data_IF_241938085849
#
_entry.id   IF_241938085849
#
_cell.length_a   1.000
_cell.length_b   1.000
_cell.length_c   1.000
_cell.angle_alpha   90.00
_cell.angle_beta   90.00
_cell.angle_gamma   90.00
#
_symmetry.space_group_name_H-M   'P 1'
#
loop_
_entity.id
_entity.type
_entity.pdbx_description
1 polymer ?
#
# COMPACT_ATOMS: atom_id res chain seq x y z
N UNK A 1 -17.58 10.47 -2.24
CA UNK A 1 -16.88 9.67 -1.32
C UNK A 1 -15.46 10.67 -0.26
N UNK A 2 -15.58 9.72 0.94
CA UNK A 2 -14.53 9.66 1.90
C UNK A 2 -13.55 8.86 1.48
N UNK A 3 -12.31 9.50 0.88
CA UNK A 3 -11.11 8.71 0.31
C UNK A 3 -9.88 8.53 1.25
N UNK A 4 -8.99 7.91 1.81
CA UNK A 4 -8.03 8.19 2.94
C UNK A 4 -6.79 7.52 2.43
N UNK A 5 -5.83 8.69 1.59
CA UNK A 5 -4.83 8.41 1.25
C UNK A 5 -3.76 7.73 1.91
N UNK A 6 -3.44 6.58 2.12
CA UNK A 6 -1.96 6.28 3.02
C UNK A 6 -0.84 6.53 2.14
N UNK A 7 0.36 7.41 2.52
CA UNK A 7 1.49 7.87 1.98
C UNK A 7 1.00 8.73 0.70
N UNK A 8 0.38 9.65 0.87
CA UNK A 8 -0.17 10.67 0.01
C UNK A 8 1.08 12.10 -0.17
N UNK A 9 2.20 12.16 0.45
CA UNK A 9 3.33 12.92 0.41
C UNK A 9 3.91 12.20 -0.87
N UNK A 10 3.90 11.04 -0.94
CA UNK A 10 4.73 10.22 -1.91
C UNK A 10 4.47 10.26 -3.51
N UNK A 11 5.31 9.46 -4.64
CA UNK A 11 5.03 10.66 -5.74
C UNK A 11 4.20 9.77 -6.88
N UNK A 12 3.43 8.23 -6.36
CA UNK A 12 2.25 7.84 -6.65
C UNK A 12 0.95 9.06 -5.71
N UNK A 13 0.96 9.07 -4.58
CA UNK A 13 0.21 9.21 -3.47
C UNK A 13 -0.20 10.71 -3.87
N UNK A 14 0.81 11.41 -3.86
CA UNK A 14 0.57 12.79 -4.17
C UNK A 14 -0.36 13.08 -5.51
N UNK A 15 -0.26 12.38 -6.32
CA UNK A 15 -1.16 13.34 -7.81
C UNK A 15 -1.88 12.29 -7.46
N UNK A 16 -2.29 11.37 -7.02
CA UNK A 16 -3.41 10.44 -6.95
C UNK A 16 -4.37 11.33 -5.56
N UNK A 17 -4.32 11.90 -4.60
CA UNK A 17 -4.84 12.62 -3.95
C UNK A 17 -5.03 14.12 -4.78
N UNK A 18 -4.52 14.86 -5.57
CA UNK A 18 -4.85 16.22 -6.35
C UNK A 18 -5.88 15.22 -7.02
N UNK A 19 -5.64 14.61 -7.98
CA UNK A 19 -6.85 13.99 -8.73
C UNK A 19 -8.29 13.44 -7.99
N UNK A 20 -8.45 12.64 -7.48
CA UNK A 20 -9.44 12.32 -6.36
C UNK A 20 -10.45 13.70 -5.78
N UNK A 21 -9.01 14.61 -5.01
CA UNK A 21 -9.93 15.88 -4.86
C UNK A 21 -10.58 16.34 -6.36
N UNK A 22 -9.91 16.57 -7.37
CA UNK A 22 -10.54 17.59 -8.29
C UNK A 22 -11.74 16.70 -9.01
N UNK A 23 -12.13 15.36 -9.16
CA UNK A 23 -13.01 14.64 -9.39
C UNK A 23 -13.88 14.77 -8.05
N UNK A 24 -14.01 15.41 -7.25
CA UNK A 24 -14.90 15.92 -6.27
C UNK A 24 -15.24 14.65 -5.02
N UNK A 25 -14.17 14.05 -5.00
CA UNK A 25 -13.67 13.60 -3.61
C UNK A 25 -12.82 13.65 -2.22
N UNK A 26 -14.14 13.72 -1.02
CA UNK A 26 -13.20 14.51 -0.26
C UNK A 26 -12.09 13.51 0.43
N UNK A 27 -10.52 14.36 0.32
CA UNK A 27 -9.65 13.69 0.73
C UNK A 27 -8.94 13.39 1.93
N UNK A 28 -8.44 13.02 2.67
CA UNK A 28 -7.88 12.59 3.54
C UNK A 28 -6.27 11.81 3.55
N UNK A 29 -5.04 12.54 3.98
CA UNK A 29 -3.46 12.15 3.61
C UNK A 29 -3.20 12.03 4.81
N UNK A 30 -2.93 10.63 5.32
CA UNK A 30 -1.84 10.19 6.28
C UNK A 30 -0.52 9.85 5.90
N UNK A 31 0.96 10.63 6.44
CA UNK A 31 1.96 10.23 5.88
C UNK A 31 2.83 10.60 7.57
N UNK A 32 4.13 9.83 7.34
CA UNK A 32 4.70 9.97 8.47
C UNK A 32 6.48 10.37 7.90
N UNK A 33 6.16 11.51 6.45
CA UNK A 33 7.24 11.87 5.34
C UNK A 33 9.19 10.99 5.78
N UNK A 34 8.41 9.87 5.94
CA UNK A 34 9.51 9.01 5.86
C UNK A 34 10.15 8.83 4.95
N UNK A 35 9.96 8.89 3.78
CA UNK A 35 10.20 9.14 2.21
C UNK A 35 11.44 9.90 2.15
N UNK A 36 11.04 11.51 2.32
CA UNK A 36 11.56 12.37 2.46
C UNK A 36 12.91 12.37 3.54
N UNK A 37 12.95 11.60 4.94
CA UNK A 37 14.03 10.96 5.41
C UNK A 37 15.06 10.26 4.88
N UNK A 38 14.55 9.51 4.24
CA UNK A 38 15.64 8.28 3.29
C UNK A 38 16.18 9.59 2.30
N UNK A 39 15.43 10.66 1.53
CA UNK A 39 16.56 11.15 1.00
C UNK A 39 17.82 11.70 1.59
N UNK A 40 17.28 12.22 2.50
CA UNK A 40 17.82 13.06 3.74
C UNK A 40 19.69 11.80 4.40
N UNK A 41 19.16 10.81 4.63
CA UNK A 41 19.80 9.56 5.18
C UNK A 41 20.93 9.28 3.81
N UNK A 42 20.73 9.32 2.55
CA UNK A 42 21.10 8.99 1.14
C UNK A 42 21.87 9.85 0.45
N UNK A 43 21.96 10.98 1.34
CA UNK A 43 22.08 12.54 1.07
C UNK A 43 21.98 12.63 -0.88
N UNK A 44 20.44 12.28 -0.73
CA UNK A 44 19.83 12.34 -2.67
C UNK A 44 18.64 13.42 -2.24
N UNK A 45 18.18 13.97 -3.61
CA UNK A 45 17.67 14.61 -4.01
C UNK A 45 16.35 14.54 -5.54
N UNK A 46 15.15 14.96 -5.27
CA UNK A 46 14.49 14.67 -6.15
C UNK A 46 15.10 15.87 -7.34
N UNK A 47 14.98 15.72 -8.58
CA UNK A 47 15.16 16.12 -9.82
C UNK A 47 14.46 17.12 -10.27
N UNK A 48 13.49 17.48 -9.22
CA UNK A 48 12.33 18.45 -10.02
C UNK A 48 12.13 18.97 -8.00
N UNK A 49 12.84 20.17 -7.27
CA UNK A 49 12.14 20.68 -6.29
C UNK A 49 10.82 20.51 -5.68
N UNK A 50 10.40 19.67 -4.74
CA UNK A 50 9.54 19.46 -4.12
C UNK A 50 9.31 20.00 -2.51
N UNK A 51 8.19 20.83 -2.51
CA UNK A 51 7.48 21.86 -1.76
C UNK A 51 7.60 21.49 -0.31
N UNK A 52 7.61 21.47 1.12
CA UNK A 52 6.73 20.98 1.92
C UNK A 52 5.80 20.45 2.22
N UNK A 53 4.76 19.73 2.70
CA UNK A 53 3.44 19.04 2.87
C UNK A 53 2.34 19.98 3.22
N UNK A 54 2.65 21.14 3.69
CA UNK A 54 1.52 22.39 4.06
C UNK A 54 1.69 23.41 2.92
N UNK A 55 2.48 23.75 2.57
CA UNK A 55 2.64 24.55 0.56
C UNK A 55 1.81 23.86 0.01
N UNK A 56 1.92 22.48 -0.46
CA UNK A 56 1.39 21.62 -1.51
C UNK A 56 0.06 21.77 -1.26
N UNK A 57 -0.41 22.13 -0.01
CA UNK A 57 -1.98 21.86 0.53
C UNK A 57 -2.78 22.84 0.12
N UNK A 58 -1.44 23.83 0.77
CA UNK A 58 -2.19 25.45 0.44
C UNK A 58 -2.32 25.85 -0.99
N UNK A 59 -1.15 25.71 -1.66
CA UNK A 59 -1.46 25.95 -3.16
C UNK A 59 -2.57 24.92 -3.78
N UNK A 60 -2.87 23.76 -3.36
CA UNK A 60 -3.88 22.87 -3.77
C UNK A 60 -4.97 23.73 -3.65
N UNK A 61 -5.48 24.30 -2.04
CA UNK A 61 -6.78 25.18 -1.93
C UNK A 61 -6.79 26.22 -2.77
N UNK A 62 -5.91 27.13 -3.11
CA UNK A 62 -5.84 28.43 -3.47
C UNK A 62 -5.82 28.16 -5.08
N UNK A 63 -5.52 27.15 -6.10
CA UNK A 63 -5.86 26.53 -6.97
C UNK A 63 -7.42 25.78 -7.45
N UNK A 64 -7.89 25.25 -6.38
CA UNK A 64 -9.13 24.17 -6.78
C UNK A 64 -10.09 25.21 -5.84
N UNK A 65 -9.67 25.58 -4.79
CA UNK A 65 -10.93 25.95 -3.70
C UNK A 65 -11.35 24.33 -2.63
N UNK A 66 -10.53 23.55 -2.73
CA UNK A 66 -10.82 22.15 -1.98
C UNK A 66 -9.46 22.13 -1.12
N UNK A 67 -9.93 21.49 0.19
CA UNK A 67 -9.02 21.03 1.18
C UNK A 67 -8.88 19.83 0.75
N UNK A 68 -7.58 19.43 1.48
CA UNK A 68 -7.16 17.97 1.73
C UNK A 68 -6.74 17.58 3.08
N UNK A 69 -7.46 17.19 4.28
CA UNK A 69 -6.98 17.05 5.55
C UNK A 69 -5.09 16.43 5.65
N UNK A 70 -4.67 16.88 6.16
CA UNK A 70 -3.21 15.97 6.41
C UNK A 70 -3.23 15.22 7.89
N UNK A 71 -2.75 14.00 8.07
CA UNK A 71 -2.96 13.65 9.32
C UNK A 71 -1.00 12.86 9.45
N UNK A 72 -0.78 13.68 10.27
CA UNK A 72 0.92 12.88 9.99
C UNK A 72 1.03 12.31 11.03
N UNK A 73 1.22 10.72 11.05
CA UNK A 73 1.44 9.70 11.81
C UNK A 73 1.77 8.19 11.19
N UNK A 74 2.67 6.93 11.57
CA UNK A 74 3.22 6.34 11.22
C UNK A 74 2.47 5.20 11.35
N UNK A 75 1.93 4.78 9.97
CA UNK A 75 1.01 3.76 9.91
C UNK A 75 1.29 2.15 10.64
N UNK A 76 2.37 1.89 10.20
CA UNK A 76 2.76 0.63 10.73
C UNK A 76 3.10 0.65 12.24
N UNK A 77 3.16 1.78 13.00
CA UNK A 77 3.35 1.99 14.81
C UNK A 77 2.19 2.58 15.21
N UNK A 78 1.36 3.53 14.66
CA UNK A 78 0.75 4.33 15.48
C UNK A 78 -1.00 3.49 15.74
N UNK A 79 -1.02 2.17 15.46
CA UNK A 79 -2.00 1.48 15.74
C UNK A 79 -3.89 2.52 15.89
N UNK A 80 -3.73 2.38 17.17
CA UNK A 80 -4.95 3.43 17.72
C UNK A 80 -5.37 4.88 17.20
N UNK A 81 -4.22 5.67 16.62
CA UNK A 81 -4.47 6.76 15.63
C UNK A 81 -4.99 6.54 14.64
N UNK A 82 -4.51 5.64 14.23
CA UNK A 82 -4.92 4.73 12.46
C UNK A 82 -6.32 5.04 12.95
N UNK A 83 -6.95 3.64 13.77
CA UNK A 83 -8.52 3.18 14.54
C UNK A 83 -9.24 4.45 14.47
N UNK A 84 -8.58 5.46 15.53
CA UNK A 84 -9.43 6.28 15.68
C UNK A 84 -9.69 7.23 14.69
N UNK A 85 -8.51 7.95 13.67
CA UNK A 85 -9.38 8.38 12.13
C UNK A 85 -10.34 7.40 11.23
N UNK A 86 -9.89 6.18 11.18
CA UNK A 86 -10.66 5.48 10.28
C UNK A 86 -12.16 5.36 11.13
N UNK A 87 -12.53 5.47 12.36
CA UNK A 87 -13.91 5.75 12.96
C UNK A 87 -14.58 7.31 13.09
N UNK A 88 -13.78 7.92 13.57
CA UNK A 88 -14.32 9.28 13.39
C UNK A 88 -14.08 9.87 12.26
N UNK A 89 -13.50 9.51 10.46
CA UNK A 89 -13.62 10.16 9.60
C UNK A 89 -14.69 9.01 8.57
N UNK A 90 -14.52 8.21 8.50
CA UNK A 90 -15.41 7.18 8.62
C UNK A 90 -15.20 7.18 6.78
N UNK A 91 -14.20 6.67 6.44
CA UNK A 91 -13.93 6.53 4.76
C UNK A 91 -14.26 5.55 3.71
N UNK A 92 -14.90 5.55 3.08
CA UNK A 92 -15.33 5.12 1.86
C UNK A 92 -14.18 3.93 1.03
N UNK A 93 -13.37 4.42 1.09
CA UNK A 93 -12.12 3.85 0.21
C UNK A 93 -10.83 4.00 1.10
N UNK A 94 -9.55 3.33 1.29
CA UNK A 94 -8.58 3.59 1.50
C UNK A 94 -7.60 3.31 0.47
N UNK A 95 -6.60 4.23 -0.08
CA UNK A 95 -5.97 3.76 -0.90
C UNK A 95 -4.08 3.84 0.16
N UNK A 96 -3.53 2.52 -0.17
CA UNK A 96 -2.28 2.40 0.88
C UNK A 96 -0.94 1.95 -0.17
N UNK A 97 -0.43 3.58 -0.06
CA UNK A 97 1.04 3.51 -0.65
C UNK A 97 2.01 3.73 0.52
N UNK A 98 1.32 3.51 1.76
CA UNK A 98 2.42 3.95 3.28
C UNK A 98 3.23 2.90 2.99
N UNK A 99 4.36 2.33 2.39
CA UNK A 99 5.52 1.59 2.11
C UNK A 99 6.40 2.15 1.82
N UNK A 100 7.74 1.02 2.20
CA UNK A 100 9.16 1.60 1.57
C UNK A 100 9.29 0.76 0.10
N UNK A 101 9.03 1.55 -0.62
CA UNK A 101 9.23 0.81 -2.24
C UNK A 101 10.34 0.21 -3.15
N UNK A 102 11.26 1.22 -2.32
CA UNK A 102 12.48 0.57 -3.57
C UNK A 102 13.56 -0.38 -3.08
N UNK A 103 13.31 -1.41 -4.30
CA UNK A 103 14.38 -2.36 -4.38
C UNK A 103 15.28 -2.23 -3.80
N UNK A 104 16.54 -1.33 -4.11
CA UNK A 104 18.12 -1.01 -3.90
C UNK A 104 18.17 -0.66 -2.18
N UNK A 105 17.30 -0.04 -1.64
CA UNK A 105 17.77 0.30 -0.49
C UNK A 105 17.04 -0.92 0.27
N UNK A 106 15.99 -1.55 -0.07
CA UNK A 106 15.43 -2.99 0.61
C UNK A 106 16.88 -3.49 0.97
N UNK A 107 17.53 -3.58 0.07
CA UNK A 107 19.02 -4.65 0.16
C UNK A 107 20.42 -3.84 0.67
N UNK A 108 20.16 -2.63 0.52
CA UNK A 108 21.38 -2.09 1.32
C UNK A 108 22.14 -2.64 2.47
N UNK A 109 21.45 -2.46 3.75
CA UNK A 109 21.95 -3.07 4.47
C UNK A 109 21.29 -3.72 5.85
N UNK A 110 21.74 -4.85 6.52
CA UNK A 110 20.81 -5.49 7.41
C UNK A 110 19.71 -4.57 8.16
N UNK A 111 20.28 -3.46 8.49
CA UNK A 111 19.21 -2.22 9.24
C UNK A 111 17.74 -1.97 7.90
N UNK A 112 18.13 -1.66 7.00
CA UNK A 112 16.92 -1.63 5.75
C UNK A 112 16.16 -2.63 5.41
N UNK A 113 16.86 -3.96 5.45
CA UNK A 113 16.57 -5.51 5.17
C UNK A 113 15.29 -5.55 6.26
N UNK A 114 15.19 -5.26 7.76
CA UNK A 114 14.64 -5.11 9.02
C UNK A 114 13.80 -3.92 8.69
N UNK A 115 14.01 -2.81 8.46
CA UNK A 115 13.33 -1.83 7.76
C UNK A 115 11.84 -1.92 7.04
N UNK A 116 12.53 -2.39 6.22
CA UNK A 116 11.46 -2.69 4.90
C UNK A 116 10.54 -3.62 5.40
N UNK A 117 10.77 -4.96 6.08
CA UNK A 117 9.94 -5.87 6.52
C UNK A 117 9.07 -5.41 7.46
N UNK A 118 9.42 -4.74 8.85
CA UNK A 118 9.55 -4.30 9.98
C UNK A 118 7.56 -3.31 9.30
N UNK A 119 8.12 -2.08 8.52
CA UNK A 119 7.37 -1.15 8.04
C UNK A 119 6.29 -1.26 7.18
N UNK A 120 6.64 -2.59 5.83
CA UNK A 120 5.15 -2.61 5.49
C UNK A 120 4.23 -3.38 5.66
N UNK A 121 5.09 -4.84 6.50
CA UNK A 121 4.28 -6.01 6.71
C UNK A 121 3.35 -5.03 8.07
N UNK A 122 3.57 -4.53 8.93
CA UNK A 122 2.71 -3.70 9.89
C UNK A 122 2.44 -2.71 9.10
N UNK A 123 2.35 -1.90 8.67
CA UNK A 123 1.44 -0.92 7.73
C UNK A 123 0.38 -2.17 7.31
N UNK A 124 0.58 -2.63 6.40
CA UNK A 124 -0.05 -3.62 5.78
C UNK A 124 -1.48 -3.96 6.84
N UNK A 125 -1.20 -4.89 7.42
CA UNK A 125 -1.39 -5.91 8.66
C UNK A 125 -2.38 -4.90 9.84
N UNK A 126 -1.50 -3.62 10.13
CA UNK A 126 -2.42 -2.51 10.86
C UNK A 126 -3.87 -2.17 10.05
N UNK A 127 -3.84 -1.72 8.52
CA UNK A 127 -4.90 -1.15 8.08
C UNK A 127 -5.78 -2.22 8.03
N UNK A 128 -5.56 -3.57 7.46
CA UNK A 128 -6.29 -4.58 7.67
C UNK A 128 -7.17 -4.96 9.12
N UNK A 129 -6.41 -4.92 9.98
CA UNK A 129 -6.98 -5.14 11.46
C UNK A 129 -7.81 -4.15 11.26
N UNK A 130 -7.18 -2.64 11.36
CA UNK A 130 -7.97 -1.63 11.71
C UNK A 130 -9.47 -1.21 11.13
N UNK A 131 -9.80 -1.89 9.75
CA UNK A 131 -10.71 -1.96 8.86
C UNK A 131 -11.70 -2.77 9.42
N UNK A 132 -11.47 -4.06 10.10
CA UNK A 132 -12.14 -4.95 10.65
C UNK A 132 -12.84 -4.52 11.94
N UNK A 133 -12.07 -4.20 12.47
CA UNK A 133 -12.02 -3.36 14.28
C UNK A 133 -13.04 -2.49 14.09
N UNK A 134 -13.03 -1.79 12.87
CA UNK A 134 -14.31 -0.35 12.93
C UNK A 134 -15.02 -0.93 12.50
N UNK A 135 -15.24 -2.22 12.23
CA UNK A 135 -16.96 -2.47 11.76
C UNK A 135 -17.43 -1.92 10.31
N UNK A 136 -16.80 -0.90 9.28
CA UNK A 136 -16.72 -0.29 8.24
C UNK A 136 -17.16 -0.78 6.99
N UNK A 137 -18.14 -0.86 6.22
CA UNK A 137 -17.09 -1.28 4.51
C UNK A 137 -16.45 -0.51 3.60
N UNK A 138 -15.10 -0.80 4.14
CA UNK A 138 -14.13 0.21 3.28
C UNK A 138 -13.36 -0.86 2.34
N UNK A 139 -13.57 -0.37 1.29
CA UNK A 139 -12.67 -0.78 -0.35
C UNK A 139 -11.19 -0.08 -0.15
N UNK A 140 -9.88 -1.80 -0.20
CA UNK A 140 -9.07 -1.08 0.05
C UNK A 140 -7.91 -1.45 -1.04
N UNK A 141 -7.71 -0.64 -1.86
CA UNK A 141 -7.02 0.03 -3.10
C UNK A 141 -5.18 -0.56 -2.34
N UNK A 142 -4.55 -1.47 -2.56
CA UNK A 142 -2.90 -1.67 -2.42
C UNK A 142 -2.66 -1.42 -3.56
N UNK A 143 -1.15 -0.80 -3.61
CA UNK A 143 -0.48 -0.95 -4.42
C UNK A 143 0.60 -2.16 -4.71
N UNK A 144 0.55 -3.28 -4.78
CA UNK A 144 1.44 -4.48 -5.38
C UNK A 144 2.27 -3.85 -6.24
N UNK A 145 2.76 -4.94 -6.87
CA UNK A 145 4.21 -4.92 -7.87
C UNK A 145 3.98 -6.19 -8.62
N UNK A 146 4.38 -5.51 -10.07
CA UNK A 146 4.78 -6.70 -10.78
C UNK A 146 5.97 -7.93 -10.63
N UNK A 147 6.72 -7.35 -9.82
CA UNK A 147 8.12 -7.77 -9.49
C UNK A 147 7.76 -8.99 -7.86
N UNK A 148 6.23 -9.46 -7.91
CA UNK A 148 5.74 -10.36 -7.42
C UNK A 148 6.61 -12.03 -7.80
N UNK A 149 5.96 -11.74 -9.31
CA UNK A 149 6.04 -12.47 -10.06
C UNK A 149 7.28 -13.23 -10.63
N UNK A 150 8.24 -12.48 -10.27
CA UNK A 150 10.06 -12.87 -10.81
C UNK A 150 10.47 -11.87 -12.40
N UNK A 151 11.57 -12.12 -12.42
CA UNK A 151 12.06 -11.78 -13.72
C UNK A 151 12.49 -12.69 -14.74
N UNK A 152 11.42 -14.40 -14.40
CA UNK A 152 11.69 -14.83 -15.22
C UNK A 152 10.40 -15.47 -15.95
N UNK A 153 10.55 -15.53 -17.32
CA UNK A 153 8.97 -15.94 -17.71
C UNK A 153 9.50 -17.17 -18.35
N UNK A 154 8.34 -18.30 -17.70
CA UNK A 154 8.19 -19.42 -18.21
C UNK A 154 7.94 -20.11 -19.48
N UNK A 155 8.22 -19.01 -20.37
CA UNK A 155 7.40 -19.19 -21.73
C UNK A 155 6.06 -18.63 -21.63
N UNK A 156 5.41 -18.26 -20.38
CA UNK A 156 3.88 -18.14 -20.39
C UNK A 156 3.49 -16.51 -20.13
N UNK A 157 2.51 -16.13 -20.39
CA UNK A 157 1.47 -15.27 -20.09
C UNK A 157 1.51 -15.01 -18.57
N UNK A 158 1.96 -13.80 -17.76
CA UNK A 158 1.93 -13.84 -16.49
C UNK A 158 0.01 -13.34 -16.15
N UNK A 159 -0.17 -14.36 -15.65
CA UNK A 159 -1.61 -14.20 -15.18
C UNK A 159 -1.95 -13.02 -13.90
N UNK A 160 -3.36 -12.63 -13.76
CA UNK A 160 -3.84 -11.37 -13.05
C UNK A 160 -3.66 -12.02 -11.51
N UNK A 161 -3.06 -12.19 -11.04
CA UNK A 161 -2.95 -12.73 -9.63
C UNK A 161 -3.12 -14.29 -9.07
N UNK A 162 -3.70 -15.17 -10.05
CA UNK A 162 -4.31 -16.28 -9.78
C UNK A 162 -4.08 -17.10 -10.99
N UNK A 163 -3.47 -18.71 -10.97
CA UNK A 163 -2.80 -19.84 -11.72
C UNK A 163 -4.62 -20.33 -11.79
N UNK A 164 -4.96 -21.14 -12.51
CA UNK A 164 -5.59 -22.09 -12.73
C UNK A 164 -4.95 -23.32 -12.88
N UNK A 165 -5.00 -24.07 -12.07
CA UNK A 165 -4.74 -25.98 -11.87
C UNK A 165 -5.37 -26.88 -11.41
N UNK A 166 -5.07 -27.89 -12.48
CA UNK A 166 -5.32 -29.38 -12.04
C UNK A 166 -4.59 -30.31 -10.88
N UNK A 167 -5.62 -30.49 -10.17
CA UNK A 167 -4.96 -30.85 -8.86
C UNK A 167 -5.69 -32.34 -8.57
N UNK A 168 -4.36 -33.59 -8.80
CA UNK A 168 -4.61 -34.67 -8.37
C UNK A 168 -5.11 -35.08 -6.84
N UNK A 169 -5.97 -35.53 -6.84
CA UNK A 169 -6.82 -35.80 -5.60
C UNK A 169 -6.28 -37.57 -5.29
N UNK A 170 -6.11 -38.41 -3.70
CA UNK A 170 -5.56 -39.53 -3.51
C UNK A 170 -6.12 -40.54 -4.22
N UNK A 171 -7.58 -40.92 -4.53
CA UNK A 171 -8.19 -41.06 -5.63
C UNK A 171 -7.97 -41.20 -7.01
N UNK A 172 -7.22 -40.56 -7.74
CA UNK A 172 -6.76 -40.25 -8.94
C UNK A 172 -7.34 -39.70 -9.69
N UNK A 173 -9.02 -39.12 -8.73
CA UNK A 173 -9.40 -38.03 -9.89
C UNK A 173 -8.50 -36.48 -9.85
N UNK A 174 -9.63 -35.98 -11.22
CA UNK A 174 -8.34 -34.31 -11.26
C UNK A 174 -9.80 -33.39 -10.95
N UNK A 175 -9.24 -32.45 -9.58
CA UNK A 175 -9.93 -31.65 -9.46
C UNK A 175 -9.16 -30.16 -10.43
N UNK A 176 -10.11 -29.14 -10.33
CA UNK A 176 -9.75 -28.12 -11.12
C UNK A 176 -9.61 -27.01 -10.24
N UNK A 177 -9.00 -26.29 -9.56
CA UNK A 177 -8.63 -25.41 -8.80
C UNK A 177 -8.12 -23.87 -8.85
N UNK A 178 -8.34 -23.19 -8.09
CA UNK A 178 -7.69 -21.54 -8.48
C UNK A 178 -6.73 -21.06 -7.56
N UNK A 179 -5.02 -21.06 -7.63
CA UNK A 179 -4.60 -20.86 -6.61
C UNK A 179 -3.93 -19.54 -7.03
N UNK A 180 -3.17 -18.76 -6.24
CA UNK A 180 -2.24 -17.84 -6.05
C UNK A 180 -0.95 -18.17 -7.15
N UNK A 181 -0.68 -17.04 -7.84
CA UNK A 181 0.48 -17.19 -9.04
C UNK A 181 1.39 -17.41 -7.98
N UNK A 182 2.31 -18.60 -8.40
CA UNK A 182 3.99 -19.13 -7.41
C UNK A 182 4.57 -17.58 -7.18
N UNK A 183 5.08 -16.96 -6.48
CA UNK A 183 5.62 -15.86 -5.96
C UNK A 183 7.12 -16.13 -6.34
N UNK A 184 7.46 -15.81 -6.89
CA UNK A 184 9.67 -15.82 -7.00
C UNK A 184 10.54 -13.97 -7.23
N UNK A 185 10.02 -13.41 -5.62
CA UNK A 185 10.59 -12.13 -5.42
C UNK A 185 12.09 -11.85 -5.32
N UNK A 186 12.44 -10.91 -6.18
CA UNK A 186 13.83 -10.85 -6.41
C UNK A 186 14.67 -9.49 -5.84
N UNK A 187 14.02 -9.01 -4.58
CA UNK A 187 14.54 -8.42 -3.26
C UNK A 187 13.37 -8.56 -2.14
N UNK A 188 14.02 -8.06 -0.97
CA UNK A 188 13.22 -7.74 0.39
C UNK A 188 11.78 -7.30 0.38
N UNK A 189 12.13 -5.86 -0.58
CA UNK A 189 11.10 -5.11 -1.16
C UNK A 189 9.75 -6.15 -1.65
N UNK A 190 9.86 -6.92 -3.21
CA UNK A 190 9.37 -7.58 -3.72
C UNK A 190 8.70 -8.75 -3.35
N UNK A 191 9.51 -9.42 -1.96
CA UNK A 191 8.92 -10.07 -0.66
C UNK A 191 7.93 -9.48 0.09
N UNK A 192 8.24 -8.22 0.42
CA UNK A 192 7.25 -7.93 1.53
C UNK A 192 5.67 -7.74 0.70
N UNK A 193 5.98 -6.94 -0.81
CA UNK A 193 4.55 -6.96 -1.55
C UNK A 193 3.92 -8.49 -1.72
N UNK A 194 4.79 -9.98 -2.16
CA UNK A 194 4.20 -10.74 -1.28
C UNK A 194 3.32 -11.09 -0.68
N UNK A 195 3.91 -10.69 0.68
CA UNK A 195 3.76 -11.05 2.01
C UNK A 195 2.02 -10.42 2.10
N UNK A 196 2.28 -9.21 1.57
CA UNK A 196 0.94 -8.61 1.92
C UNK A 196 -0.12 -9.07 0.94
N UNK A 197 0.18 -9.85 -0.51
CA UNK A 197 -1.11 -10.39 -1.03
C UNK A 197 -1.74 -11.82 -0.56
N UNK A 198 -0.52 -11.90 0.41
CA UNK A 198 -1.23 -13.22 1.34
C UNK A 198 -1.84 -12.71 2.49
N UNK A 199 -1.47 -11.77 2.64
CA UNK A 199 -2.23 -10.72 4.04
C UNK A 199 -3.56 -10.57 3.39
N UNK A 200 -3.77 -9.82 1.95
CA UNK A 200 -5.48 -9.01 1.95
C UNK A 200 -5.96 -10.71 0.98
N UNK A 201 -5.34 -12.13 0.78
CA UNK A 201 -6.40 -13.01 0.52
C UNK A 201 -6.63 -13.56 1.71
N UNK A 202 -5.78 -13.43 3.12
CA UNK A 202 -6.42 -14.09 4.08
C UNK A 202 -7.68 -13.22 4.64
N UNK A 203 -7.35 -11.95 4.75
CA UNK A 203 -8.45 -11.13 5.43
C UNK A 203 -9.76 -11.33 4.35
N UNK A 204 -9.49 -11.34 2.92
CA UNK A 204 -10.78 -11.04 2.23
C UNK A 204 -11.38 -12.38 2.44
N UNK A 205 -10.69 -13.66 2.63
CA UNK A 205 -11.54 -15.07 3.16
C UNK A 205 -12.11 -14.87 4.08
N UNK A 206 -11.76 -14.62 5.20
CA UNK A 206 -12.06 -14.93 6.67
C UNK A 206 -12.62 -13.48 6.91
N UNK A 207 -12.40 -12.44 6.88
CA UNK A 207 -13.00 -10.99 7.75
C UNK A 207 -13.72 -10.31 6.59
N UNK A 208 -13.94 -11.08 5.09
CA UNK A 208 -14.73 -10.24 4.14
C UNK A 208 -14.05 -8.45 3.52
N UNK A 209 -12.83 -8.66 4.10
CA UNK A 209 -12.47 -7.65 3.66
C UNK A 209 -12.23 -6.79 2.25
N UNK A 210 -12.49 -5.84 1.45
CA UNK A 210 -12.81 -5.31 0.13
C UNK A 210 -11.52 -5.10 -0.42
#
# INVERSE_FOLDING_TARGET
MRVLILGGDGFCGWPTSLHLSALGHDVAIVDNLSRRKIDIELECESLTPIRPMHERLAAWKEVSGREVAFHYFDVAKDYQRLLDLIKEWEPHAIVHFAEQRAAPYSMKSSAHKRYTVDNNLNATNNVLAAVVESGLDIHIAHLGTMGVYGYGTAGMKIPEGYLRVKVETDDGAQVENEILYPANPGSIYHMTKTQDQLLFFFYNKNDKVR
#
